data_IF_064891362911
#
_entry.id   IF_064891362911
#
_cell.length_a   1.000
_cell.length_b   1.000
_cell.length_c   1.000
_cell.angle_alpha   90.00
_cell.angle_beta   90.00
_cell.angle_gamma   90.00
#
_symmetry.space_group_name_H-M   'P 1'
#
loop_
_entity.id
_entity.type
_entity.pdbx_description
1 polymer ?
#
# COMPACT_ATOMS: atom_id res chain seq x y z
N UNK A 1 -15.40 -23.34 -26.61
CA UNK A 1 -14.15 -23.88 -26.07
C UNK A 1 -13.36 -23.03 -26.40
N UNK A 2 -12.58 -22.53 -25.24
CA UNK A 2 -12.03 -21.26 -24.82
C UNK A 2 -10.40 -21.65 -25.03
N UNK A 3 -9.92 -20.81 -26.42
CA UNK A 3 -8.29 -21.21 -26.49
C UNK A 3 -7.38 -20.86 -25.07
N UNK A 4 -6.25 -22.41 -25.03
CA UNK A 4 -5.11 -21.68 -24.65
C UNK A 4 -5.01 -20.57 -23.26
N UNK A 5 -5.75 -21.18 -22.03
CA UNK A 5 -5.37 -19.81 -21.47
C UNK A 5 -4.88 -20.56 -20.40
N UNK A 6 -3.96 -19.40 -19.80
CA UNK A 6 -2.31 -19.67 -19.01
C UNK A 6 -3.09 -19.42 -17.67
N UNK A 7 -3.49 -20.46 -16.32
CA UNK A 7 -3.71 -19.91 -15.38
C UNK A 7 -2.35 -19.89 -14.46
N UNK A 8 -2.32 -18.66 -14.06
CA UNK A 8 -1.18 -17.72 -12.86
C UNK A 8 -1.82 -18.00 -11.52
N UNK A 9 -0.56 -17.96 -10.61
CA UNK A 9 -1.34 -17.40 -9.29
C UNK A 9 -1.36 -15.73 -9.19
N UNK A 10 -2.39 -14.99 -7.98
CA UNK A 10 -2.60 -13.75 -8.46
C UNK A 10 -1.16 -13.24 -8.32
N UNK A 11 -0.91 -11.80 -9.01
CA UNK A 11 -0.08 -11.20 -8.89
C UNK A 11 0.19 -10.20 -7.83
N UNK A 12 1.48 -10.09 -7.74
CA UNK A 12 1.93 -8.86 -6.39
C UNK A 12 2.53 -7.69 -7.65
N UNK A 13 1.33 -6.25 -6.82
CA UNK A 13 2.36 -5.06 -7.37
C UNK A 13 3.04 -4.94 -5.65
N UNK A 14 4.12 -4.38 -6.11
CA UNK A 14 5.25 -4.22 -5.07
C UNK A 14 5.35 -2.53 -4.67
N UNK A 15 4.28 -1.54 -6.19
CA UNK A 15 4.72 -0.32 -5.79
C UNK A 15 3.50 0.22 -6.29
N UNK A 16 2.77 0.57 -5.44
CA UNK A 16 1.41 1.03 -5.74
C UNK A 16 1.10 2.59 -5.29
N UNK A 17 0.01 3.43 -5.58
CA UNK A 17 -0.22 4.61 -5.17
C UNK A 17 -1.64 5.03 -4.52
N UNK A 18 -2.15 4.37 -4.16
CA UNK A 18 -3.42 4.37 -3.80
C UNK A 18 -3.96 5.78 -3.13
N UNK A 19 -3.14 6.64 -2.75
CA UNK A 19 -3.69 8.13 -2.80
C UNK A 19 -4.42 8.74 -1.65
N UNK A 20 -4.74 7.23 -0.63
CA UNK A 20 -5.81 8.00 0.33
C UNK A 20 -5.01 7.11 1.51
N UNK A 21 -4.93 8.31 2.72
CA UNK A 21 -5.79 9.82 3.05
C UNK A 21 -4.57 11.12 1.81
N UNK A 22 -5.96 11.86 1.73
CA UNK A 22 -5.61 13.40 1.76
C UNK A 22 -5.50 13.56 -0.34
N UNK A 23 -5.46 12.39 -0.86
CA UNK A 23 -5.45 12.67 -2.48
C UNK A 23 -6.24 11.65 -3.32
N UNK A 24 -8.21 11.64 -2.25
CA UNK A 24 -8.90 11.08 -2.57
C UNK A 24 -9.43 11.30 -4.05
N UNK A 25 -9.68 12.67 -4.43
CA UNK A 25 -9.77 13.26 -6.01
C UNK A 25 -9.08 12.65 -7.37
N UNK A 26 -8.05 11.85 -6.85
CA UNK A 26 -6.99 11.50 -7.52
C UNK A 26 -7.47 10.01 -7.82
N UNK A 27 -7.45 9.14 -6.63
CA UNK A 27 -7.88 7.97 -6.15
C UNK A 27 -8.31 7.60 -4.98
N UNK A 28 -8.71 6.48 -4.97
CA UNK A 28 -9.17 5.80 -3.27
C UNK A 28 -8.62 4.49 -2.93
N UNK A 29 -8.54 4.11 -1.77
CA UNK A 29 -8.26 2.37 -1.70
C UNK A 29 -8.98 1.84 -2.04
N UNK A 30 -10.49 1.66 -2.27
CA UNK A 30 -11.56 0.85 -2.58
C UNK A 30 -11.48 0.92 -4.45
N UNK A 31 -11.43 2.53 -5.05
CA UNK A 31 -11.28 2.00 -6.67
C UNK A 31 -9.87 1.40 -6.90
N UNK A 32 -8.62 1.87 -6.17
CA UNK A 32 -7.36 1.32 -6.64
C UNK A 32 -7.36 -0.26 -6.44
N UNK A 33 -7.46 -0.61 -5.37
CA UNK A 33 -7.74 -2.06 -5.43
C UNK A 33 -9.01 -3.00 -6.17
N UNK A 34 -9.51 -2.32 -6.28
CA UNK A 34 -10.69 -2.65 -7.71
C UNK A 34 -9.99 -2.68 -9.01
N UNK A 35 -9.45 -1.91 -8.98
CA UNK A 35 -8.64 -1.54 -10.51
C UNK A 35 -7.41 -2.62 -10.69
N UNK A 36 -6.97 -3.00 -9.78
CA UNK A 36 -5.62 -3.67 -9.17
C UNK A 36 -6.18 -5.41 -9.15
N UNK A 37 -7.37 -5.96 -8.25
CA UNK A 37 -7.99 -7.19 -8.99
C UNK A 37 -8.32 -7.47 -10.46
N UNK A 38 -9.33 -6.02 -11.20
CA UNK A 38 -9.28 -6.44 -12.37
C UNK A 38 -8.42 -6.28 -13.47
N UNK A 39 -7.05 -6.11 -13.01
CA UNK A 39 -5.54 -6.58 -14.02
C UNK A 39 -5.02 -7.77 -13.32
N UNK A 40 -5.84 -8.70 -12.50
CA UNK A 40 -5.39 -9.98 -11.89
C UNK A 40 -4.17 -10.22 -10.87
N UNK A 41 -3.85 -8.74 -10.45
CA UNK A 41 -3.58 -8.19 -8.60
C UNK A 41 -3.96 -8.53 -7.82
N UNK A 42 -3.50 -9.45 -6.68
CA UNK A 42 -3.85 -9.75 -5.76
C UNK A 42 -3.92 -8.90 -4.67
N UNK A 43 -2.44 -8.31 -4.38
CA UNK A 43 -2.05 -8.37 -3.22
C UNK A 43 -1.12 -7.03 -3.80
N UNK A 44 -1.09 -5.56 -3.31
CA UNK A 44 -0.50 -4.50 -3.87
C UNK A 44 0.40 -3.89 -2.20
N UNK A 45 1.44 -3.13 -2.73
CA UNK A 45 2.42 -2.14 -1.65
C UNK A 45 2.14 -1.32 -1.90
N UNK A 46 1.43 -0.22 -0.99
CA UNK A 46 0.90 1.43 -1.10
C UNK A 46 2.15 1.99 -0.95
N UNK A 47 2.28 2.59 -1.32
CA UNK A 47 3.45 3.79 -0.88
C UNK A 47 3.57 4.91 0.08
N UNK A 48 4.23 5.24 1.18
CA UNK A 48 3.91 6.00 2.43
C UNK A 48 3.45 7.44 1.69
N UNK A 49 3.43 7.98 0.84
CA UNK A 49 3.26 9.97 0.01
C UNK A 49 2.16 10.11 -0.34
N UNK A 50 1.26 9.56 1.00
CA UNK A 50 0.29 10.35 0.83
C UNK A 50 0.18 11.41 1.85
N UNK A 51 -1.08 12.23 2.14
CA UNK A 51 -1.33 13.59 2.94
C UNK A 51 -2.29 13.48 3.99
N UNK A 52 -1.26 13.09 5.63
CA UNK A 52 -0.27 12.94 5.57
C UNK A 52 0.80 11.43 5.21
N UNK A 53 1.98 12.15 5.37
CA UNK A 53 2.71 11.09 5.00
C UNK A 53 2.51 10.17 5.85
N UNK A 54 3.03 8.67 5.42
CA UNK A 54 2.83 7.06 6.67
C UNK A 54 3.98 6.89 6.79
N UNK A 55 4.25 8.12 7.70
CA UNK A 55 6.16 8.57 8.56
C UNK A 55 5.68 7.76 10.27
N UNK A 56 4.43 7.71 10.86
CA UNK A 56 4.26 7.44 12.18
C UNK A 56 3.78 6.45 12.10
N UNK A 57 3.69 5.37 13.56
CA UNK A 57 2.91 4.23 13.82
C UNK A 57 1.76 5.05 13.87
N UNK A 58 1.22 5.81 14.29
CA UNK A 58 -0.11 6.01 14.03
C UNK A 58 -0.79 6.35 13.05
N UNK A 59 0.16 6.88 11.99
CA UNK A 59 -0.08 6.98 10.82
C UNK A 59 -0.49 5.94 9.99
N UNK A 60 0.64 4.87 10.38
CA UNK A 60 0.26 3.53 10.06
C UNK A 60 -0.65 2.48 10.11
N UNK A 61 -1.49 2.90 11.29
CA UNK A 61 -2.33 2.16 12.33
C UNK A 61 -3.51 3.05 11.45
N UNK A 62 -3.59 4.03 11.33
CA UNK A 62 -4.66 4.77 11.09
C UNK A 62 -5.29 4.22 9.33
N UNK A 63 -3.72 3.76 8.73
CA UNK A 63 -3.76 3.89 7.36
C UNK A 63 -4.74 2.34 7.19
N UNK A 64 -3.96 1.58 7.87
CA UNK A 64 -4.39 0.25 8.10
C UNK A 64 -6.00 -0.25 8.38
N UNK A 65 -6.71 0.40 9.15
CA UNK A 65 -7.86 0.25 9.60
C UNK A 65 -9.18 1.43 8.41
N UNK A 66 -8.35 1.94 7.54
CA UNK A 66 -8.88 2.18 6.12
C UNK A 66 -8.96 1.73 5.47
N UNK A 67 -7.47 1.12 4.82
CA UNK A 67 -7.32 -0.56 4.05
C UNK A 67 -8.00 -1.60 4.25
N UNK A 68 -8.62 -1.90 5.53
CA UNK A 68 -8.88 -2.96 6.05
C UNK A 68 -10.63 -2.52 5.71
N UNK A 69 -11.30 -1.42 6.05
CA UNK A 69 -12.04 -1.21 5.72
C UNK A 69 -12.65 -1.34 4.11
N UNK A 70 -12.03 -0.85 3.26
CA UNK A 70 -12.30 0.09 2.24
C UNK A 70 -11.57 -0.59 1.05
N UNK A 71 -10.70 -1.57 1.21
CA UNK A 71 -9.76 -2.22 -0.30
C UNK A 71 -10.35 -3.82 -0.38
N UNK A 72 -10.01 -4.12 -1.56
CA UNK A 72 -11.51 -5.54 -2.08
C UNK A 72 -9.73 -6.61 -2.27
N UNK A 73 -8.59 -5.80 -2.24
CA UNK A 73 -7.56 -6.88 -2.47
C UNK A 73 -6.91 -6.95 -0.97
N UNK A 74 -5.28 -7.72 -0.93
CA UNK A 74 -4.76 -7.64 0.13
C UNK A 74 -3.40 -6.56 -0.01
N UNK A 75 -3.60 -5.71 0.84
CA UNK A 75 -2.99 -4.52 0.91
C UNK A 75 -1.43 -4.27 1.78
N UNK A 76 -0.16 -4.35 1.83
CA UNK A 76 0.58 -4.18 2.45
C UNK A 76 0.93 -2.32 2.21
N UNK A 77 1.42 -2.18 3.30
CA UNK A 77 1.52 -0.72 3.51
C UNK A 77 3.21 -0.10 4.03
N UNK A 78 3.83 0.86 2.74
CA UNK A 78 5.17 0.93 2.86
C UNK A 78 4.92 1.69 4.61
N UNK A 79 6.08 2.20 4.87
CA UNK A 79 6.70 3.41 5.67
C UNK A 79 7.90 4.30 5.48
N UNK A 80 7.19 5.36 5.48
CA UNK A 80 8.29 6.82 4.93
C UNK A 80 8.82 7.47 5.61
N UNK A 81 10.24 7.31 5.59
CA UNK A 81 11.13 8.46 6.47
C UNK A 81 11.21 9.39 5.73
N UNK A 82 10.75 10.26 6.99
CA UNK A 82 10.87 12.19 6.64
C UNK A 82 11.11 12.48 7.94
N UNK A 83 11.09 13.90 8.63
CA UNK A 83 12.07 14.49 9.49
C UNK A 83 10.97 13.95 10.78
N UNK A 84 9.75 13.73 10.47
CA UNK A 84 8.62 13.78 11.52
C UNK A 84 8.25 11.92 11.44
N UNK A 85 9.99 11.05 11.09
CA UNK A 85 9.30 9.59 11.52
C UNK A 85 9.71 9.49 12.88
N UNK A 86 8.78 8.49 13.16
CA UNK A 86 8.77 7.81 14.24
C UNK A 86 10.04 7.28 14.90
N UNK A 87 10.74 7.46 16.41
CA UNK A 87 11.89 7.28 16.71
C UNK A 87 11.62 5.71 16.80
N UNK A 88 10.96 4.66 16.97
CA UNK A 88 10.94 3.49 17.11
C UNK A 88 11.31 2.27 15.60
N UNK A 89 10.99 3.54 14.65
CA UNK A 89 11.14 2.92 13.39
C UNK A 89 12.92 3.53 12.52
N UNK A 90 13.07 4.56 13.07
CA UNK A 90 14.79 4.49 13.69
C UNK A 90 15.45 3.70 13.82
N UNK A 91 15.33 3.18 15.11
CA UNK A 91 15.96 2.57 15.85
C UNK A 91 15.52 0.87 15.43
N UNK A 92 14.67 0.50 14.89
CA UNK A 92 14.40 -0.66 14.51
C UNK A 92 15.15 -0.71 12.55
N UNK A 93 15.82 0.48 12.23
CA UNK A 93 16.11 0.12 10.90
C UNK A 93 17.97 -0.41 11.08
N UNK A 94 17.81 -1.44 9.87
CA UNK A 94 19.17 -2.00 9.86
C UNK A 94 19.99 -0.47 9.93
N UNK A 95 21.05 -1.02 11.19
CA UNK A 95 22.19 -0.42 10.68
C UNK A 95 22.96 -0.71 10.05
N UNK A 96 23.20 0.62 8.74
CA UNK A 96 23.96 0.59 7.15
C UNK A 96 25.48 -0.56 7.46
N UNK A 97 25.22 -1.15 7.09
CA UNK A 97 26.97 -2.27 7.16
C UNK A 97 27.78 -1.15 6.42
N UNK A 98 28.95 -0.52 7.12
CA UNK A 98 29.60 -0.13 6.68
C UNK A 98 30.40 -0.43 5.76
#
# INVERSE_FOLDING_TARGET
MCMDAIRLPGLVDVHVHLREPGYEHKETLASGTRAALAGGITTVLDMPNTSPPTATLDRLAAKARLAAAAAVCDVGLFLGATRDTDPLITAAAPTPAA
#
